data_IF_810839989175
#
_entry.id   IF_810839989175
#
_cell.length_a   1.000
_cell.length_b   1.000
_cell.length_c   1.000
_cell.angle_alpha   90.00
_cell.angle_beta   90.00
_cell.angle_gamma   90.00
#
_symmetry.space_group_name_H-M   'P 1'
#
loop_
_entity.id
_entity.type
_entity.pdbx_description
1 polymer ?
#
# COMPACT_ATOMS: atom_id res chain seq x y z
N UNK A 1 10.78 1.06 0.93
CA UNK A 1 11.63 1.12 -0.80
C UNK A 1 10.54 2.31 -1.19
N UNK A 2 9.59 3.06 -0.87
CA UNK A 2 9.63 4.09 -1.67
C UNK A 2 10.68 4.99 -1.42
N UNK A 3 11.57 5.48 -0.26
CA UNK A 3 12.55 6.23 -0.30
C UNK A 3 13.36 5.60 -1.54
N UNK A 4 14.00 4.77 -1.78
CA UNK A 4 15.13 4.01 -2.74
C UNK A 4 14.30 4.27 -3.83
N UNK A 5 13.44 4.04 -4.13
CA UNK A 5 12.57 3.98 -6.14
C UNK A 5 12.26 5.45 -6.38
N UNK A 6 12.19 6.61 -5.17
CA UNK A 6 12.25 7.48 -5.39
C UNK A 6 13.11 8.64 -5.56
N UNK A 7 14.17 8.23 -5.45
CA UNK A 7 15.47 8.62 -5.40
C UNK A 7 16.26 9.16 -6.87
N UNK A 8 15.14 8.86 -8.00
CA UNK A 8 15.61 8.74 -9.45
C UNK A 8 15.28 10.17 -9.60
N UNK A 9 14.12 10.55 -9.23
CA UNK A 9 13.78 11.48 -9.52
C UNK A 9 14.50 12.96 -9.03
N UNK A 10 15.00 13.47 -9.78
CA UNK A 10 16.52 14.52 -9.24
C UNK A 10 16.58 15.68 -10.27
N UNK A 11 15.81 16.00 -11.49
CA UNK A 11 15.83 16.56 -12.29
C UNK A 11 16.77 17.00 -12.97
N UNK A 12 17.74 15.58 -12.99
CA UNK A 12 18.96 15.66 -14.28
C UNK A 12 18.40 14.85 -15.41
N UNK A 13 18.46 13.91 -15.08
CA UNK A 13 17.79 12.91 -16.48
C UNK A 13 16.36 12.98 -17.03
N UNK A 14 15.34 13.96 -16.38
CA UNK A 14 13.64 13.97 -16.79
C UNK A 14 13.33 15.08 -15.52
N UNK A 15 12.08 15.47 -15.86
CA UNK A 15 11.42 15.85 -15.33
C UNK A 15 11.35 16.94 -14.71
N UNK A 16 10.89 17.67 -13.37
CA UNK A 16 10.72 19.12 -13.13
C UNK A 16 12.14 19.26 -13.16
N UNK A 17 12.71 20.29 -12.74
CA UNK A 17 14.03 20.89 -13.05
C UNK A 17 13.95 22.04 -11.98
N UNK A 18 14.35 22.43 -11.08
CA UNK A 18 14.20 23.78 -10.36
C UNK A 18 15.90 23.93 -9.72
N UNK A 19 15.74 25.14 -10.30
CA UNK A 19 17.32 25.51 -9.57
C UNK A 19 17.06 26.70 -8.34
N UNK A 20 17.95 25.72 -7.48
CA UNK A 20 18.13 26.13 -6.22
C UNK A 20 18.57 27.80 -6.30
N UNK A 21 18.23 28.21 -5.07
CA UNK A 21 18.44 29.72 -4.41
C UNK A 21 19.38 29.72 -3.57
N UNK A 22 20.50 30.37 -3.58
CA UNK A 22 21.36 30.19 -2.44
C UNK A 22 23.05 30.34 -2.09
N UNK A 23 23.73 30.48 -1.14
CA UNK A 23 24.96 30.30 -1.00
C UNK A 23 25.22 28.80 -0.97
N UNK A 24 26.44 28.07 -1.52
CA UNK A 24 26.99 26.97 -1.45
C UNK A 24 26.83 26.01 -2.39
N UNK A 25 26.76 24.53 -2.57
CA UNK A 25 26.66 23.74 -3.84
C UNK A 25 25.60 23.85 -4.81
N UNK A 26 25.87 24.47 -5.72
CA UNK A 26 24.61 24.80 -6.75
C UNK A 26 24.18 23.41 -7.18
N UNK A 27 24.57 22.26 -7.47
CA UNK A 27 24.14 20.61 -7.31
C UNK A 27 23.15 20.40 -6.59
N UNK A 28 23.78 20.57 -5.18
CA UNK A 28 23.36 20.38 -3.60
C UNK A 28 21.53 21.03 -3.50
N UNK A 29 21.94 22.31 -4.21
CA UNK A 29 20.71 23.42 -4.27
C UNK A 29 19.81 22.84 -4.95
N UNK A 30 20.04 22.51 -6.34
CA UNK A 30 19.52 21.80 -7.25
C UNK A 30 18.68 20.38 -6.91
N UNK A 31 18.75 19.61 -6.33
CA UNK A 31 18.42 18.53 -5.99
C UNK A 31 17.27 18.41 -4.63
N UNK A 32 17.89 19.35 -4.14
CA UNK A 32 16.72 19.97 -2.76
C UNK A 32 15.41 20.76 -3.52
N UNK A 33 15.69 21.59 -3.93
CA UNK A 33 14.50 22.57 -4.52
C UNK A 33 13.83 21.68 -5.56
N UNK A 34 14.54 20.93 -6.37
CA UNK A 34 13.61 20.28 -7.32
C UNK A 34 12.72 18.89 -6.41
N UNK A 35 13.51 18.36 -5.58
CA UNK A 35 12.32 17.42 -4.85
C UNK A 35 11.10 17.93 -3.85
N UNK A 36 11.69 18.97 -3.36
CA UNK A 36 10.48 19.70 -2.47
C UNK A 36 9.89 20.48 -2.82
N UNK A 37 9.88 21.06 -4.25
CA UNK A 37 8.84 21.27 -5.19
C UNK A 37 8.07 20.54 -6.12
N UNK A 38 8.82 19.58 -6.49
CA UNK A 38 8.07 18.19 -7.25
C UNK A 38 7.40 17.21 -6.49
N UNK A 39 7.36 17.16 -5.10
CA UNK A 39 6.96 15.95 -4.36
C UNK A 39 5.87 16.86 -3.32
N UNK A 40 4.67 16.07 -3.57
CA UNK A 40 3.68 16.63 -2.55
C UNK A 40 3.95 15.92 -0.86
N UNK A 41 2.74 16.16 -0.18
CA UNK A 41 3.66 16.03 1.28
C UNK A 41 3.26 14.58 1.48
N UNK A 42 1.87 13.68 1.25
CA UNK A 42 2.43 12.16 1.76
C UNK A 42 3.61 11.30 0.88
N UNK A 43 3.64 12.08 -0.20
CA UNK A 43 5.10 11.19 -0.83
C UNK A 43 6.82 11.62 0.06
N UNK A 44 6.72 13.21 0.31
CA UNK A 44 7.71 13.49 1.22
C UNK A 44 7.41 12.76 2.46
N UNK A 45 6.56 12.47 3.20
CA UNK A 45 6.09 12.07 4.16
C UNK A 45 7.03 10.21 4.54
N UNK A 46 6.29 9.75 2.98
CA UNK A 46 7.38 8.19 3.07
C UNK A 46 8.32 8.34 2.82
N UNK A 47 9.34 9.29 2.20
CA UNK A 47 10.44 9.25 1.88
C UNK A 47 11.16 9.43 2.90
N UNK A 48 10.66 10.61 4.11
CA UNK A 48 11.49 10.74 5.47
C UNK A 48 11.23 9.39 6.02
N UNK A 49 10.15 8.75 6.29
CA UNK A 49 9.87 7.65 6.96
C UNK A 49 10.92 6.60 6.30
N UNK A 50 10.94 6.19 5.26
CA UNK A 50 11.41 5.56 4.77
C UNK A 50 13.24 5.49 4.48
N UNK A 51 13.64 6.57 4.66
CA UNK A 51 14.86 7.53 4.98
C UNK A 51 15.17 6.62 6.28
N UNK A 52 14.43 7.00 6.96
CA UNK A 52 14.69 6.44 8.74
C UNK A 52 14.63 5.31 9.16
N UNK A 53 13.73 4.39 8.43
CA UNK A 53 13.76 3.57 8.82
C UNK A 53 14.97 2.41 8.02
N UNK A 54 15.98 3.10 7.13
CA UNK A 54 16.88 2.04 6.45
C UNK A 54 18.24 2.59 7.12
N UNK A 55 18.12 4.07 7.88
CA UNK A 55 19.45 4.37 8.59
C UNK A 55 20.06 3.84 9.38
N UNK A 56 21.28 3.70 9.64
CA UNK A 56 22.20 2.63 10.34
C UNK A 56 21.58 3.26 11.68
N UNK A 57 21.95 2.20 12.17
CA UNK A 57 21.15 2.09 13.92
C UNK A 57 19.84 1.90 14.32
N UNK A 58 19.25 2.05 13.30
CA UNK A 58 17.82 1.72 12.90
C UNK A 58 16.69 0.77 12.29
N UNK A 59 17.91 0.13 11.19
CA UNK A 59 17.92 -0.31 10.09
C UNK A 59 17.26 -2.50 11.41
N UNK A 60 17.75 -2.55 11.96
CA UNK A 60 17.59 -3.60 12.61
C UNK A 60 15.83 -3.91 12.92
N UNK A 61 16.17 -2.56 13.95
CA UNK A 61 14.52 -2.18 14.68
C UNK A 61 13.25 -2.33 14.05
N UNK A 62 13.41 -1.33 13.00
CA UNK A 62 12.31 -1.59 11.91
C UNK A 62 12.18 -2.17 10.86
N UNK A 63 13.12 -2.03 9.74
CA UNK A 63 13.08 -2.89 8.43
C UNK A 63 13.38 -4.18 8.62
N UNK A 64 14.12 -4.64 9.48
CA UNK A 64 14.53 -6.06 8.96
C UNK A 64 13.65 -6.65 10.36
N UNK A 65 13.13 -5.75 11.18
CA UNK A 65 12.03 -6.63 12.27
C UNK A 65 10.59 -6.95 11.47
N UNK A 66 10.13 -5.80 10.71
CA UNK A 66 9.29 -5.42 9.70
C UNK A 66 8.96 -6.76 8.53
N UNK A 67 10.48 -7.16 8.23
CA UNK A 67 10.53 -8.29 7.37
C UNK A 67 10.53 -9.75 8.06
N UNK A 68 10.81 -9.44 9.32
CA UNK A 68 10.64 -10.99 9.90
C UNK A 68 9.47 -10.90 10.26
N UNK A 69 8.50 -9.72 10.51
CA UNK A 69 6.91 -9.70 10.95
C UNK A 69 6.44 -10.43 9.24
N UNK A 70 6.72 -10.50 8.17
CA UNK A 70 6.08 -10.56 6.78
C UNK A 70 6.26 -12.06 6.80
N UNK A 71 7.59 -12.61 7.27
CA UNK A 71 7.44 -14.40 7.13
C UNK A 71 6.60 -14.88 7.72
N UNK A 72 6.00 -14.45 9.28
CA UNK A 72 4.79 -15.00 10.16
C UNK A 72 3.59 -14.79 9.46
N UNK A 73 3.14 -13.73 8.92
CA UNK A 73 2.27 -13.34 7.90
C UNK A 73 1.98 -14.56 6.98
N UNK A 74 3.20 -14.64 5.99
CA UNK A 74 3.21 -15.90 5.18
C UNK A 74 2.78 -16.73 5.54
N UNK A 75 3.31 -17.20 6.54
CA UNK A 75 3.54 -18.66 7.21
C UNK A 75 1.77 -19.16 7.67
N UNK A 76 0.87 -17.91 8.36
CA UNK A 76 -0.48 -17.96 8.53
C UNK A 76 -1.32 -18.20 7.56
N UNK A 77 -0.82 -17.26 6.41
CA UNK A 77 -1.46 -17.79 5.14
C UNK A 77 -1.56 -18.88 4.40
N UNK A 78 -0.03 -19.51 4.59
CA UNK A 78 0.52 -20.77 3.86
C UNK A 78 -0.04 -22.14 4.95
N UNK A 79 -0.78 -21.99 6.47
CA UNK A 79 -0.89 -22.67 7.14
C UNK A 79 -2.94 -22.43 6.67
N UNK A 80 -3.25 -21.63 6.56
CA UNK A 80 -4.34 -21.52 6.52
C UNK A 80 -5.04 -22.19 4.82
N UNK A 81 -4.13 -21.68 3.73
CA UNK A 81 -4.52 -22.86 2.28
C UNK A 81 -3.85 -24.12 2.89
N UNK A 82 -3.61 -24.74 3.72
CA UNK A 82 -3.72 -26.58 3.85
C UNK A 82 -4.79 -26.92 4.08
N UNK A 83 -6.09 -25.81 4.57
CA UNK A 83 -7.04 -26.55 4.93
C UNK A 83 -8.44 -25.87 4.41
N UNK A 84 -8.35 -24.95 3.79
CA UNK A 84 -8.75 -24.11 3.19
C UNK A 84 -8.62 -23.75 1.46
N UNK A 85 -9.56 -23.49 0.49
CA UNK A 85 -9.12 -22.81 -0.24
C UNK A 85 -9.12 -21.35 -0.93
N UNK A 86 -9.66 -20.68 0.14
CA UNK A 86 -9.48 -19.11 0.11
C UNK A 86 -10.06 -18.74 1.29
N UNK A 87 -9.48 -17.37 1.67
CA UNK A 87 -9.58 -16.68 2.66
C UNK A 87 -10.52 -15.35 2.37
N UNK A 88 -12.00 -15.22 3.09
CA UNK A 88 -12.97 -13.96 2.69
C UNK A 88 -12.58 -13.48 3.90
N UNK A 89 -12.52 -11.81 3.28
CA UNK A 89 -12.84 -10.59 4.13
C UNK A 89 -13.08 -9.78 3.31
N UNK A 90 -13.96 -8.72 4.22
CA UNK A 90 -14.51 -7.01 3.55
C UNK A 90 -13.27 -6.07 2.71
N UNK A 91 -13.08 -5.99 1.74
CA UNK A 91 -12.07 -5.10 0.74
C UNK A 91 -11.60 -4.19 1.88
N UNK A 92 -12.93 -3.44 2.66
CA UNK A 92 -12.57 -2.05 3.34
C UNK A 92 -13.08 -2.13 4.58
N UNK A 93 -12.55 -1.64 5.95
CA UNK A 93 -13.52 -1.47 7.11
C UNK A 93 -14.88 -0.78 6.99
N UNK A 94 -14.80 0.19 6.15
CA UNK A 94 -16.02 1.15 5.94
C UNK A 94 -16.11 1.06 4.29
N UNK A 95 -17.70 1.41 4.18
CA UNK A 95 -17.74 1.93 3.15
C UNK A 95 -17.47 3.49 2.35
N UNK A 96 -17.02 4.35 1.40
CA UNK A 96 -16.14 5.29 0.58
C UNK A 96 -16.59 6.27 2.04
N UNK A 97 -16.08 6.68 2.15
CA UNK A 97 -15.66 8.29 3.18
C UNK A 97 -15.54 9.54 2.00
N UNK A 98 -16.30 10.17 2.76
CA UNK A 98 -16.09 11.77 1.89
C UNK A 98 -15.07 12.35 1.86
N UNK A 99 -14.82 12.94 0.54
CA UNK A 99 -14.32 13.80 0.08
C UNK A 99 -13.21 14.93 1.42
N UNK A 100 -12.18 14.83 1.98
CA UNK A 100 -11.59 15.62 2.54
C UNK A 100 -11.87 15.24 4.29
N UNK A 101 -12.63 14.08 4.43
CA UNK A 101 -12.64 13.09 5.68
C UNK A 101 -11.58 12.49 6.31
N UNK A 102 -10.29 11.84 5.78
CA UNK A 102 -9.41 11.92 6.00
C UNK A 102 -8.41 12.27 5.86
N UNK A 103 -8.11 13.50 5.13
CA UNK A 103 -7.11 13.94 5.00
C UNK A 103 -5.68 14.86 5.65
N UNK A 104 -6.65 14.72 7.14
CA UNK A 104 -6.19 15.59 8.28
C UNK A 104 -5.44 14.11 9.09
N UNK A 105 -5.50 13.31 8.88
CA UNK A 105 -4.73 12.36 10.05
C UNK A 105 -4.30 10.92 9.06
N UNK A 106 -3.21 11.42 8.57
CA UNK A 106 -2.39 10.22 7.92
C UNK A 106 -2.94 8.91 8.30
N UNK A 107 -3.02 8.42 9.56
CA UNK A 107 -2.81 6.87 10.53
C UNK A 107 -4.41 6.84 10.21
N UNK A 108 -5.54 7.37 9.93
CA UNK A 108 -7.15 7.30 9.79
C UNK A 108 -6.60 6.84 8.10
N UNK A 109 -6.15 7.70 7.54
CA UNK A 109 -6.16 6.70 5.76
C UNK A 109 -5.55 5.81 5.59
N UNK A 110 -4.37 5.28 6.26
CA UNK A 110 -3.98 4.00 7.04
C UNK A 110 -4.69 2.75 7.02
N UNK A 111 -5.46 3.17 7.87
CA UNK A 111 -6.38 2.18 8.32
C UNK A 111 -7.42 1.62 7.61
N UNK A 112 -7.67 2.56 6.32
CA UNK A 112 -8.50 2.04 5.37
C UNK A 112 -7.74 0.83 4.63
N UNK A 113 -6.62 0.66 4.41
CA UNK A 113 -5.82 -0.66 3.98
C UNK A 113 -5.72 -2.28 4.85
N UNK A 114 -6.45 -1.73 6.04
CA UNK A 114 -5.96 -3.33 6.98
C UNK A 114 -5.89 -4.55 6.82
N UNK A 115 -7.20 -4.97 5.65
CA UNK A 115 -7.61 -5.98 5.17
C UNK A 115 -7.13 -6.38 3.73
N UNK A 116 -6.37 -4.97 2.99
CA UNK A 116 -5.38 -5.57 1.68
C UNK A 116 -3.85 -5.31 1.87
N UNK A 117 -3.89 -4.95 3.07
CA UNK A 117 -2.57 -4.95 3.17
C UNK A 117 -1.59 -6.34 3.20
N UNK A 118 -2.35 -7.36 3.68
CA UNK A 118 -1.62 -9.25 4.22
C UNK A 118 -1.75 -9.69 2.59
N UNK A 119 -2.47 -8.99 1.89
CA UNK A 119 -2.24 -10.10 0.53
C UNK A 119 -0.92 -9.69 -0.11
N UNK A 120 -0.74 -7.96 -0.11
CA UNK A 120 0.78 -7.52 -0.96
C UNK A 120 1.71 -8.39 0.00
N UNK A 121 1.85 -7.95 1.67
CA UNK A 121 2.39 -8.61 2.34
C UNK A 121 2.70 -10.33 1.74
N UNK A 122 2.21 -11.15 2.01
CA UNK A 122 2.13 -12.54 1.58
C UNK A 122 2.52 -13.01 0.45
N UNK A 123 2.29 -11.77 -0.71
CA UNK A 123 2.26 -11.84 -1.81
C UNK A 123 1.61 -13.12 -3.03
N UNK A 124 -0.09 -13.49 -2.77
CA UNK A 124 -1.21 -13.84 -2.69
C UNK A 124 -2.36 -13.10 -3.92
N UNK A 125 -2.71 -13.91 -4.61
CA UNK A 125 -3.61 -13.50 -5.33
C UNK A 125 -4.74 -12.77 -4.31
N UNK A 126 -5.79 -11.48 -4.52
CA UNK A 126 -6.37 -11.01 -3.99
C UNK A 126 -7.62 -10.64 -5.23
N UNK A 127 -8.69 -10.58 -5.24
CA UNK A 127 -10.10 -9.97 -5.73
C UNK A 127 -10.76 -9.18 -4.91
N UNK A 128 -11.44 -8.50 -5.54
CA UNK A 128 -12.51 -7.29 -4.62
C UNK A 128 -13.73 -7.38 -5.53
N UNK A 129 -15.03 -8.10 -5.11
CA UNK A 129 -16.47 -7.53 -5.38
C UNK A 129 -17.66 -7.06 -4.65
N UNK A 130 -17.83 -6.50 -5.49
CA UNK A 130 -19.22 -5.81 -5.28
C UNK A 130 -20.51 -6.86 -4.28
N UNK A 131 -20.88 -6.81 -2.96
CA UNK A 131 -21.90 -7.76 -2.69
C UNK A 131 -23.17 -7.04 -1.77
N UNK A 132 -23.01 -5.75 -2.17
CA UNK A 132 -24.34 -5.32 -1.87
C UNK A 132 -24.10 -3.74 -1.39
N UNK A 133 -24.95 -2.96 -0.70
CA UNK A 133 -24.97 -1.33 -0.57
C UNK A 133 -24.75 -0.92 0.87
N UNK A 134 -23.90 0.19 1.34
CA UNK A 134 -25.20 0.35 2.75
C UNK A 134 -26.19 0.98 2.77
N UNK A 135 -26.55 1.55 3.56
CA UNK A 135 -27.89 2.40 4.12
C UNK A 135 -28.03 3.76 3.08
N UNK A 136 -26.54 4.29 2.89
CA UNK A 136 -26.56 5.09 2.03
C UNK A 136 -26.82 5.03 0.55
N UNK A 137 -26.49 3.83 0.30
CA UNK A 137 -26.22 3.38 -1.47
C UNK A 137 -24.56 3.11 -1.76
N UNK A 138 -23.92 3.36 -0.77
CA UNK A 138 -22.46 2.83 -0.93
C UNK A 138 -22.29 1.38 -1.74
N UNK A 139 -21.61 1.41 -2.10
CA UNK A 139 -20.96 -0.02 -2.40
C UNK A 139 -19.90 -0.77 -1.28
N UNK A 140 -20.67 -1.86 -1.35
CA UNK A 140 -19.60 -3.08 0.20
C UNK A 140 -18.82 -3.82 -0.54
N UNK A 141 -17.59 -3.74 -0.59
CA UNK A 141 -16.37 -5.13 -1.29
C UNK A 141 -16.34 -5.84 -0.65
N UNK A 142 -16.45 -7.21 -1.41
CA UNK A 142 -16.32 -8.80 -0.18
C UNK A 142 -14.85 -9.08 -1.11
N UNK A 143 -13.17 -9.02 -0.51
CA UNK A 143 -12.34 -9.69 -0.61
C UNK A 143 -11.97 -11.19 -0.70
N UNK A 144 -11.29 -11.63 -1.72
CA UNK A 144 -11.01 -13.00 -2.04
C UNK A 144 -9.64 -13.53 -2.11
N UNK A 145 -9.05 -14.03 -1.11
CA UNK A 145 -7.63 -14.61 -1.15
C UNK A 145 -7.77 -15.84 -1.79
N UNK A 146 -6.82 -16.20 -2.69
CA UNK A 146 -6.35 -17.86 -3.08
C UNK A 146 -4.72 -17.84 -2.61
N UNK A 147 -4.01 -19.45 -2.48
CA UNK A 147 -3.10 -19.54 -2.55
C UNK A 147 -2.03 -18.76 -3.94
N UNK A 148 -0.62 -19.24 -3.83
CA UNK A 148 0.53 -18.67 -5.08
C UNK A 148 -0.57 -19.50 -6.08
N UNK A 149 -1.09 -18.37 -7.31
CA UNK A 149 -0.58 -19.16 -8.56
C UNK A 149 -2.32 -19.51 -8.77
N UNK A 150 -3.03 -19.82 -7.86
CA UNK A 150 -4.47 -19.81 -7.57
C UNK A 150 -5.33 -18.74 -7.70
N UNK A 151 -5.32 -18.03 -9.54
CA UNK A 151 -5.96 -17.20 -10.06
C UNK A 151 -7.37 -17.38 -10.27
N UNK A 152 -6.91 -19.37 -11.98
CA UNK A 152 -8.63 -19.95 -11.81
C UNK A 152 -9.39 -20.04 -10.97
N UNK A 153 -8.97 -20.40 -9.60
CA UNK A 153 -9.47 -20.84 -8.46
C UNK A 153 -10.42 -19.36 -7.93
N UNK A 154 -9.99 -18.42 -7.65
CA UNK A 154 -10.16 -17.30 -7.00
C UNK A 154 -11.66 -17.02 -8.16
N UNK A 155 -11.24 -16.76 -9.63
CA UNK A 155 -12.06 -16.05 -10.49
C UNK A 155 -12.80 -16.94 -10.19
N UNK A 156 -13.38 -18.27 -10.75
CA UNK A 156 -14.40 -19.26 -10.23
C UNK A 156 -15.39 -19.07 -9.12
N UNK A 157 -14.25 -18.81 -7.47
CA UNK A 157 -15.57 -18.68 -6.42
C UNK A 157 -16.39 -17.03 -6.84
N UNK A 158 -15.03 -15.86 -6.81
CA UNK A 158 -15.81 -14.84 -7.66
C UNK A 158 -17.11 -15.01 -8.03
N UNK A 159 -16.64 -15.83 -9.37
CA UNK A 159 -18.28 -15.79 -10.14
C UNK A 159 -19.23 -16.68 -9.45
N UNK A 160 -18.94 -17.82 -8.99
CA UNK A 160 -20.34 -18.10 -8.32
C UNK A 160 -20.92 -17.35 -7.03
N UNK A 161 -19.88 -16.43 -6.48
CA UNK A 161 -20.41 -15.24 -5.54
C UNK A 161 -21.45 -14.44 -6.60
N UNK A 162 -20.83 -13.77 -7.82
CA UNK A 162 -21.79 -13.18 -7.95
C UNK A 162 -23.04 -13.51 -8.64
N UNK A 163 -22.98 -14.78 -9.04
CA UNK A 163 -24.51 -15.60 -9.76
C UNK A 163 -25.20 -15.40 -8.60
N UNK A 164 -25.01 -15.41 -6.99
CA UNK A 164 -25.76 -15.66 -6.49
C UNK A 164 -26.10 -14.37 -5.53
N UNK A 165 -25.99 -13.42 -5.96
CA UNK A 165 -26.01 -11.89 -6.00
C UNK A 165 -27.04 -11.32 -7.02
N UNK A 166 -26.89 -11.73 -7.81
CA UNK A 166 -27.84 -11.60 -9.12
C UNK A 166 -29.30 -12.09 -8.73
#
# INVERSE_FOLDING_TARGET
EASSNLARYDGVAYGLRVLGKGDGNPMVNMYLATRSQGFGAEAKRRIILGTYSLSTGYYEAYYLQAAKVRTLINEDFSNAFKRYDCVITPTSPTTAFRIGEKITDPLQMYLSDIYTIPANLAGIPAISLPVGEDKDGLPIGLQIMCNYFQEQKMLNIAYGIEELLK
#
